data_IF_780752685336
#
_entry.id   IF_780752685336
#
_cell.length_a   1.000
_cell.length_b   1.000
_cell.length_c   1.000
_cell.angle_alpha   90.00
_cell.angle_beta   90.00
_cell.angle_gamma   90.00
#
_symmetry.space_group_name_H-M   'P 1'
#
loop_
_entity.id
_entity.type
_entity.pdbx_description
1 polymer ?
#
# COMPACT_ATOMS: atom_id res chain seq x y z
N UNK A 1 14.28 -13.73 26.35
CA UNK A 1 14.95 -12.66 25.66
C UNK A 1 14.18 -11.22 25.63
N UNK A 2 14.78 -9.94 25.80
CA UNK A 2 13.78 -8.78 26.05
C UNK A 2 13.06 -8.07 24.85
N UNK A 3 12.75 -9.14 23.96
CA UNK A 3 12.41 -8.56 22.47
C UNK A 3 11.06 -7.52 22.88
N UNK A 4 10.97 -6.43 21.86
CA UNK A 4 9.94 -5.78 21.88
C UNK A 4 9.28 -5.58 20.60
N UNK A 5 8.05 -5.37 20.32
CA UNK A 5 7.22 -4.86 19.27
C UNK A 5 5.98 -3.87 19.57
N UNK A 6 5.49 -3.57 18.16
CA UNK A 6 4.80 -2.19 18.03
C UNK A 6 4.19 -2.43 16.46
N UNK A 7 2.94 -2.02 16.27
CA UNK A 7 2.04 -2.79 15.46
C UNK A 7 1.32 -1.01 15.62
N UNK A 8 1.59 -0.70 13.89
CA UNK A 8 1.42 1.08 13.70
C UNK A 8 1.11 1.10 12.23
N UNK A 9 -0.24 1.73 12.22
CA UNK A 9 -1.44 1.73 11.21
C UNK A 9 -0.65 3.38 10.33
N UNK A 10 -0.37 3.29 9.25
CA UNK A 10 -0.38 4.23 8.48
C UNK A 10 -1.37 4.96 7.61
N UNK A 11 -2.24 5.68 8.91
CA UNK A 11 -3.37 6.23 7.86
C UNK A 11 -3.28 7.97 6.94
N UNK A 12 -4.45 7.85 6.27
CA UNK A 12 -4.34 9.55 5.55
C UNK A 12 -4.91 9.02 4.24
N UNK A 13 -5.46 10.37 3.20
CA UNK A 13 -6.11 9.94 1.78
C UNK A 13 -5.11 9.20 0.99
N UNK A 14 -5.98 8.99 -0.10
CA UNK A 14 -5.24 8.51 -1.19
C UNK A 14 -4.04 9.17 -1.52
N UNK A 15 -3.20 8.61 -1.89
CA UNK A 15 -1.94 9.58 -2.85
C UNK A 15 -0.96 10.36 -2.11
N UNK A 16 -1.10 10.55 -0.85
CA UNK A 16 -0.34 11.44 0.46
C UNK A 16 1.44 10.50 0.37
N UNK A 17 1.39 9.36 -0.22
CA UNK A 17 2.41 8.68 0.01
C UNK A 17 2.32 7.41 0.76
N UNK A 18 1.62 6.78 1.70
CA UNK A 18 1.34 5.57 2.39
C UNK A 18 2.20 4.32 1.85
N UNK A 19 1.76 4.10 0.39
CA UNK A 19 2.95 3.02 0.12
C UNK A 19 4.11 2.85 0.08
N UNK A 20 4.72 4.59 -0.40
CA UNK A 20 5.83 4.99 -1.04
C UNK A 20 6.25 5.10 0.67
N UNK A 21 6.02 4.98 1.57
CA UNK A 21 6.89 5.11 3.05
C UNK A 21 6.83 4.07 3.52
N UNK A 22 5.98 2.57 3.45
CA UNK A 22 6.12 1.45 3.82
C UNK A 22 7.18 0.89 2.99
N UNK A 23 7.43 1.10 1.77
CA UNK A 23 8.77 0.51 1.05
C UNK A 23 9.84 1.48 2.03
N UNK A 24 10.00 2.61 1.93
CA UNK A 24 11.07 3.52 2.19
C UNK A 24 11.46 2.76 3.47
N UNK A 25 10.69 2.57 4.70
CA UNK A 25 10.86 1.96 6.11
C UNK A 25 11.22 0.44 5.76
N UNK A 26 10.86 -0.06 4.87
CA UNK A 26 11.41 -1.71 4.97
C UNK A 26 12.77 -1.40 3.83
N UNK A 27 13.41 -0.48 2.82
CA UNK A 27 13.98 -0.63 2.34
C UNK A 27 13.51 -1.04 1.01
N UNK A 28 13.11 -1.68 0.66
CA UNK A 28 12.92 -2.74 -1.09
C UNK A 28 11.05 -2.72 -1.18
N UNK A 29 10.90 -3.15 -2.32
CA UNK A 29 9.51 -2.66 -2.71
C UNK A 29 8.40 -3.98 -1.95
N UNK A 30 7.50 -3.51 -1.08
CA UNK A 30 6.80 -4.53 -0.78
C UNK A 30 4.83 -4.54 -1.10
N UNK A 31 5.46 -2.69 -1.83
CA UNK A 31 3.86 -1.98 -1.92
C UNK A 31 3.89 -1.51 -3.31
N UNK A 32 2.82 -1.62 -4.16
CA UNK A 32 2.86 -0.75 -5.66
C UNK A 32 2.76 0.53 -5.38
N UNK A 33 3.17 1.60 -6.07
CA UNK A 33 3.16 2.96 -5.86
C UNK A 33 2.59 3.86 -7.25
N UNK A 34 1.43 4.34 -6.78
CA UNK A 34 0.80 5.44 -8.34
C UNK A 34 0.36 6.61 -7.89
N UNK A 35 0.27 7.49 -8.91
CA UNK A 35 -0.32 8.67 -8.51
C UNK A 35 -1.90 8.41 -8.79
N UNK A 36 -2.58 7.47 -9.41
CA UNK A 36 -4.22 6.45 -9.03
C UNK A 36 -4.58 6.37 -7.59
N UNK A 37 -6.05 6.83 -7.36
CA UNK A 37 -6.88 6.57 -6.48
C UNK A 37 -6.73 4.95 -6.17
N UNK A 38 -7.06 4.28 -4.95
CA UNK A 38 -7.25 2.78 -5.10
C UNK A 38 -6.05 2.09 -5.41
N UNK A 39 -4.71 2.50 -5.13
CA UNK A 39 -3.49 1.73 -5.64
C UNK A 39 -3.50 0.25 -4.58
N UNK A 40 -3.82 0.85 -3.22
CA UNK A 40 -3.20 -0.34 -2.45
C UNK A 40 -4.91 -0.76 -1.89
N UNK A 41 -5.24 -1.67 -2.34
CA UNK A 41 -6.34 -2.61 -2.09
C UNK A 41 -6.16 -2.94 -0.66
N UNK A 42 -5.84 -4.17 -0.21
CA UNK A 42 -5.41 -4.91 0.73
C UNK A 42 -4.68 -4.15 2.00
N UNK A 43 -4.43 -4.75 2.81
CA UNK A 43 -3.82 -4.11 4.54
C UNK A 43 -2.23 -4.91 3.77
N UNK A 44 -1.14 -4.41 3.46
CA UNK A 44 0.15 -4.54 3.66
C UNK A 44 0.76 -4.81 5.00
N UNK A 45 1.63 -5.16 5.60
CA UNK A 45 2.35 -5.14 6.51
C UNK A 45 3.54 -4.95 5.84
N UNK A 46 4.02 -3.92 6.26
CA UNK A 46 5.51 -3.56 6.63
C UNK A 46 6.82 -4.29 7.61
N UNK A 47 7.29 -4.94 7.88
CA UNK A 47 7.87 -5.34 8.94
C UNK A 47 9.18 -4.86 8.95
N UNK A 48 9.93 -4.63 10.19
CA UNK A 48 11.44 -3.77 9.82
C UNK A 48 12.06 -4.00 11.68
N UNK A 49 13.01 -5.32 11.30
CA UNK A 49 13.46 -5.66 12.68
C UNK A 49 15.11 -4.53 12.98
N UNK A 50 14.59 -4.08 14.22
CA UNK A 50 15.98 -3.18 14.54
C UNK A 50 16.66 -3.50 15.82
N UNK A 51 17.32 -4.75 16.07
CA UNK A 51 18.11 -5.43 17.25
C UNK A 51 16.82 -6.13 17.85
N UNK A 52 16.77 -5.53 18.56
CA UNK A 52 15.73 -6.47 19.71
C UNK A 52 14.23 -5.79 19.27
N UNK A 53 14.35 -4.95 18.50
CA UNK A 53 12.61 -4.68 18.54
C UNK A 53 12.37 -4.61 17.08
N UNK A 54 11.07 -5.57 17.09
CA UNK A 54 10.20 -5.27 15.55
C UNK A 54 9.08 -4.41 15.67
N UNK A 55 8.90 -3.44 14.55
CA UNK A 55 8.00 -2.54 14.16
C UNK A 55 7.38 -2.94 12.84
N UNK A 56 6.21 -3.09 13.04
CA UNK A 56 5.07 -4.11 12.03
C UNK A 56 4.33 -2.51 11.65
N UNK A 57 4.80 -2.24 10.38
CA UNK A 57 4.16 -0.87 9.92
C UNK A 57 2.62 -1.73 9.14
N UNK A 58 1.84 -0.85 9.03
CA UNK A 58 -0.05 -1.51 8.17
C UNK A 58 -0.29 -0.45 7.52
N UNK A 59 0.22 -0.57 6.11
CA UNK A 59 -0.23 0.33 4.88
C UNK A 59 -1.40 0.18 4.81
N UNK A 60 -2.34 0.88 4.36
CA UNK A 60 -3.95 0.92 4.25
C UNK A 60 -3.96 1.57 3.03
N UNK A 61 -5.51 0.88 2.44
CA UNK A 61 -5.87 1.23 1.66
C UNK A 61 -6.43 3.46 1.98
N UNK A 62 -6.11 4.08 0.98
CA UNK A 62 -6.73 5.34 1.49
C UNK A 62 -7.69 5.30 1.49
N UNK A 63 -8.28 6.31 2.36
CA UNK A 63 -9.93 6.17 2.70
C UNK A 63 -10.10 7.47 1.67
N UNK A 64 -11.67 6.84 1.09
CA UNK A 64 -12.79 6.66 0.30
C UNK A 64 -13.88 6.64 0.36
N UNK A 65 -14.88 7.74 0.07
CA UNK A 65 -16.30 7.30 -0.15
C UNK A 65 -16.17 5.74 -1.08
N UNK A 66 -16.97 4.65 -0.83
CA UNK A 66 -17.60 2.86 -1.20
C UNK A 66 -18.35 3.51 -2.54
N UNK A 67 -18.22 2.89 -3.66
CA UNK A 67 -19.19 2.94 -4.82
C UNK A 67 -19.36 1.60 -4.96
N UNK A 68 -18.62 0.54 -4.48
CA UNK A 68 -18.55 -1.02 -5.36
C UNK A 68 -18.89 -1.97 -3.81
N UNK A 69 -18.52 -3.02 -3.96
CA UNK A 69 -18.83 -4.10 -2.66
C UNK A 69 -17.19 -3.87 -2.50
N UNK A 70 -16.08 -3.51 -3.76
CA UNK A 70 -14.49 -3.51 -3.71
C UNK A 70 -14.18 -2.20 -2.52
N UNK A 71 -15.34 -1.27 -2.73
CA UNK A 71 -15.00 0.27 -2.33
C UNK A 71 -15.08 -0.24 0.05
N UNK A 72 -16.25 -0.99 -0.59
CA UNK A 72 -16.68 -1.31 0.90
C UNK A 72 -15.78 -1.68 1.61
N UNK A 73 -15.07 -3.27 0.88
CA UNK A 73 -14.29 -3.79 1.42
C UNK A 73 -12.96 -3.05 1.80
N UNK A 74 -12.40 -1.97 1.10
CA UNK A 74 -11.18 -1.09 1.47
C UNK A 74 -11.30 -0.38 2.41
N UNK A 75 -12.84 -0.15 3.00
CA UNK A 75 -13.03 1.10 3.97
C UNK A 75 -12.94 0.36 5.37
N UNK A 76 -13.85 -0.80 5.08
CA UNK A 76 -13.44 -1.86 6.56
C UNK A 76 -12.41 -1.96 6.75
N UNK A 77 -11.14 -2.05 5.78
CA UNK A 77 -9.79 -2.50 6.16
C UNK A 77 -9.33 -1.30 7.22
N UNK A 78 -9.60 0.15 6.38
CA UNK A 78 -9.08 1.29 7.40
C UNK A 78 -9.66 1.78 8.75
N UNK A 79 -10.78 0.95 8.66
CA UNK A 79 -11.39 0.81 10.10
C UNK A 79 -11.02 0.15 11.50
N UNK A 80 -11.08 -0.96 10.89
CA UNK A 80 -10.12 -2.31 11.20
C UNK A 80 -8.58 -1.92 11.80
N UNK A 81 -7.74 -1.09 11.32
CA UNK A 81 -6.78 -1.24 11.03
C UNK A 81 -6.05 -0.19 12.28
N UNK A 82 -7.18 0.89 12.62
CA UNK A 82 -6.99 2.01 13.62
C UNK A 82 -7.29 1.32 14.53
N UNK A 83 -8.41 0.33 14.92
CA UNK A 83 -8.88 -0.31 16.17
C UNK A 83 -7.66 -0.95 17.00
N UNK A 84 -6.65 -1.72 16.76
CA UNK A 84 -6.07 -2.69 17.59
C UNK A 84 -4.78 -2.86 17.32
N UNK A 85 -4.10 -1.10 17.18
CA UNK A 85 -2.64 -1.17 17.07
C UNK A 85 -2.43 -0.45 18.26
N UNK A 86 -0.63 -0.31 18.27
CA UNK A 86 0.27 0.86 19.39
C UNK A 86 -0.06 1.99 19.35
N UNK A 87 -0.06 2.19 18.22
CA UNK A 87 0.11 3.64 17.59
C UNK A 87 -0.56 4.32 15.98
N UNK A 88 -0.79 5.55 15.60
CA UNK A 88 -1.86 5.44 14.39
C UNK A 88 -0.21 7.04 13.73
N UNK A 89 -0.13 6.22 12.10
CA UNK A 89 0.38 7.79 11.89
C UNK A 89 -0.08 8.10 10.67
N UNK A 90 -0.54 9.38 11.05
CA UNK A 90 -1.37 10.26 10.17
C UNK A 90 -0.76 10.87 8.87
N UNK A 91 -1.03 10.70 7.61
CA UNK A 91 0.06 10.75 6.93
C UNK A 91 -0.56 11.57 5.99
N UNK A 92 0.10 13.37 5.58
CA UNK A 92 -0.60 14.28 5.44
C UNK A 92 0.45 14.93 4.27
N UNK A 93 0.12 15.63 3.50
CA UNK A 93 0.85 16.53 2.43
C UNK A 93 1.41 17.63 3.14
N UNK A 94 1.54 18.80 2.72
CA UNK A 94 2.29 19.56 3.33
C UNK A 94 1.67 21.25 2.97
N UNK A 95 0.26 20.56 2.82
CA UNK A 95 -0.94 21.73 3.10
C UNK A 95 -1.79 22.52 3.94
N UNK A 96 -1.75 23.18 4.52
CA UNK A 96 -2.11 23.88 5.08
C UNK A 96 -3.88 24.25 5.62
N UNK A 97 -4.28 22.90 4.93
CA UNK A 97 -5.73 22.67 4.76
C UNK A 97 -6.05 21.18 5.07
N UNK A 98 -6.88 20.83 6.23
CA UNK A 98 -7.25 19.59 6.43
C UNK A 98 -9.03 19.80 5.84
N UNK A 99 -8.74 18.72 5.23
CA UNK A 99 -10.15 18.37 4.18
C UNK A 99 -11.26 17.38 5.13
N UNK A 100 -11.98 17.19 4.46
CA UNK A 100 -13.55 16.30 5.12
C UNK A 100 -12.42 15.08 5.75
N UNK A 101 -11.54 14.19 4.93
CA UNK A 101 -11.17 13.21 4.87
C UNK A 101 -10.15 12.58 6.03
N UNK A 102 -9.29 13.54 6.29
CA UNK A 102 -8.60 13.94 7.54
C UNK A 102 -9.36 14.18 8.12
N UNK A 103 -10.29 14.79 8.87
CA UNK A 103 -11.16 14.98 9.67
C UNK A 103 -11.95 13.75 10.44
N UNK A 104 -12.33 12.97 9.08
CA UNK A 104 -13.62 11.96 9.50
C UNK A 104 -12.17 10.93 9.92
N UNK A 105 -10.52 11.23 9.63
CA UNK A 105 -9.79 9.69 9.97
C UNK A 105 -9.35 10.42 11.52
N UNK A 106 -9.74 11.85 11.62
CA UNK A 106 -8.98 12.13 12.80
C UNK A 106 -9.96 12.15 14.16
N UNK A 107 -11.25 11.97 13.80
CA UNK A 107 -12.57 11.68 14.54
C UNK A 107 -12.10 10.05 14.71
N UNK A 108 -12.07 9.15 13.63
CA UNK A 108 -11.97 8.21 13.88
C UNK A 108 -10.50 7.03 15.16
N UNK A 109 -9.75 8.25 15.35
CA UNK A 109 -8.55 8.46 15.55
C UNK A 109 -8.58 8.44 17.66
N UNK A 110 -9.64 9.75 17.73
CA UNK A 110 -9.95 9.93 18.62
C UNK A 110 -10.56 8.97 19.26
N UNK A 111 -11.59 8.71 18.74
CA UNK A 111 -12.56 7.22 19.17
C UNK A 111 -12.03 6.22 19.32
N UNK A 112 -10.80 5.52 18.48
CA UNK A 112 -10.16 4.49 19.12
C UNK A 112 -8.98 4.88 20.41
N UNK A 113 -9.06 5.81 20.64
CA UNK A 113 -7.56 6.30 21.41
C UNK A 113 -6.64 5.78 21.39
N UNK A 114 -5.82 5.75 20.49
CA UNK A 114 -4.96 5.40 20.21
C UNK A 114 -3.76 6.60 19.98
N UNK A 115 -2.82 6.35 20.19
CA UNK A 115 -1.55 7.56 20.15
C UNK A 115 -1.56 7.16 18.40
N UNK A 116 -1.45 9.15 18.26
CA UNK A 116 -1.51 8.89 16.95
C UNK A 116 -0.09 10.01 16.72
N UNK A 117 0.67 9.77 15.38
CA UNK A 117 2.36 10.91 15.16
C UNK A 117 1.56 11.20 14.02
N UNK A 118 1.52 12.91 13.71
CA UNK A 118 0.91 13.57 12.72
C UNK A 118 2.95 13.21 11.73
N UNK A 119 2.44 13.10 10.39
CA UNK A 119 3.71 12.60 9.52
C UNK A 119 3.43 13.90 8.30
N UNK A 120 4.42 14.63 8.40
CA UNK A 120 4.42 15.85 6.94
C UNK A 120 5.26 15.15 5.83
N UNK A 121 4.68 14.80 4.50
CA UNK A 121 5.57 13.93 4.03
C UNK A 121 5.34 14.82 2.58
N UNK A 122 6.35 14.52 1.64
CA UNK A 122 6.53 14.90 0.71
C UNK A 122 7.23 16.63 0.38
N UNK A 123 7.58 16.82 1.62
CA UNK A 123 8.69 18.23 2.06
C UNK A 123 9.36 18.79 1.00
N UNK A 124 10.16 17.54 -0.28
CA UNK A 124 10.77 17.78 -1.07
C UNK A 124 10.01 18.85 -2.02
N UNK A 125 9.13 18.84 -1.95
CA UNK A 125 8.02 19.70 -2.82
C UNK A 125 7.69 20.88 -2.49
N UNK A 126 8.19 21.82 -1.77
CA UNK A 126 8.00 23.21 -0.85
C UNK A 126 9.17 23.46 -0.13
N UNK A 127 9.11 24.34 0.41
CA UNK A 127 9.98 25.23 1.43
C UNK A 127 9.92 24.99 2.63
N UNK A 128 11.04 25.10 3.40
CA UNK A 128 10.38 24.58 4.54
C UNK A 128 9.17 25.49 5.83
N UNK A 129 9.48 27.03 5.50
CA UNK A 129 8.57 27.92 6.04
C UNK A 129 6.94 27.46 5.54
N UNK A 130 6.39 26.90 5.03
CA UNK A 130 5.20 26.49 4.58
C UNK A 130 4.93 25.05 5.80
N UNK A 131 5.76 24.59 6.12
CA UNK A 131 5.58 23.49 7.31
C UNK A 131 4.99 24.36 8.56
N UNK A 132 5.20 25.16 8.42
CA UNK A 132 4.53 25.99 10.22
C UNK A 132 3.05 26.14 9.85
N UNK A 133 2.66 26.63 8.73
CA UNK A 133 1.28 26.62 8.71
C UNK A 133 0.53 25.67 8.37
N UNK A 134 1.27 24.16 8.32
CA UNK A 134 0.60 23.48 7.82
C UNK A 134 0.14 22.19 9.48
N UNK A 135 1.70 22.72 10.42
CA UNK A 135 1.31 22.05 11.44
C UNK A 135 0.32 22.93 12.62
N UNK A 136 0.78 24.08 11.97
CA UNK A 136 -0.52 24.76 13.10
C UNK A 136 -1.94 24.80 12.59
N UNK A 137 -2.47 24.18 11.61
CA UNK A 137 -3.64 23.24 10.84
C UNK A 137 -4.22 22.00 11.84
N UNK A 138 -3.50 21.56 11.86
CA UNK A 138 -3.42 20.09 12.59
C UNK A 138 -3.20 20.04 14.01
N UNK A 139 -2.20 21.24 15.11
CA UNK A 139 -2.21 20.80 16.53
C UNK A 139 -3.33 20.72 17.01
N UNK A 140 -4.51 21.48 16.89
CA UNK A 140 -5.61 21.71 17.62
C UNK A 140 -6.50 20.80 17.59
N UNK A 141 -6.26 19.82 16.85
CA UNK A 141 -7.46 18.79 15.82
C UNK A 141 -7.44 17.43 16.77
N UNK A 142 -6.35 17.21 17.04
CA UNK A 142 -5.55 15.91 17.93
C UNK A 142 -4.74 16.07 18.56
N UNK A 143 -4.75 15.66 19.97
CA UNK A 143 -3.30 15.23 20.79
C UNK A 143 -2.08 14.68 20.42
N UNK A 144 -1.43 14.91 19.20
CA UNK A 144 -0.62 13.87 18.39
C UNK A 144 0.85 13.78 19.52
N UNK A 145 1.25 12.74 19.25
CA UNK A 145 2.46 12.53 20.14
C UNK A 145 3.78 13.15 19.82
N UNK A 146 4.15 13.45 18.30
CA UNK A 146 4.69 14.24 17.42
C UNK A 146 4.72 14.64 16.62
N UNK A 147 5.00 15.41 15.98
CA UNK A 147 5.03 15.73 14.88
C UNK A 147 6.59 15.59 13.50
N UNK A 148 6.54 15.06 12.50
CA UNK A 148 7.65 14.88 11.89
C UNK A 148 7.58 14.90 10.04
N UNK A 149 7.72 15.72 9.79
CA UNK A 149 7.79 16.46 8.25
C UNK A 149 9.21 15.19 7.81
N UNK A 150 8.84 14.40 6.54
CA UNK A 150 9.24 13.44 5.68
C UNK A 150 9.67 13.95 4.42
N UNK A 151 10.39 13.23 3.37
CA UNK A 151 10.23 13.00 2.09
C UNK A 151 9.83 11.38 2.42
N UNK A 152 9.54 10.43 2.00
CA UNK A 152 9.51 9.43 1.63
C UNK A 152 10.18 8.60 0.54
N UNK A 153 10.08 10.18 -0.68
CA UNK A 153 10.51 9.43 -2.12
C UNK A 153 12.18 9.68 -2.11
N UNK A 154 12.81 10.54 -0.82
CA UNK A 154 13.86 10.56 -0.79
C UNK A 154 14.98 10.31 0.47
N UNK A 155 13.99 9.50 1.16
CA UNK A 155 14.47 8.48 2.85
C UNK A 155 14.54 9.93 3.75
N UNK A 156 14.54 11.17 3.59
CA UNK A 156 14.59 12.57 4.47
C UNK A 156 13.33 12.40 5.79
N UNK A 157 14.43 12.80 6.63
CA UNK A 157 13.35 12.44 7.60
C UNK A 157 13.16 10.76 8.97
N UNK A 158 13.23 9.85 7.92
CA UNK A 158 12.79 8.34 8.01
C UNK A 158 13.37 7.73 9.78
N UNK A 159 14.54 8.26 10.21
CA UNK A 159 15.07 8.32 11.23
C UNK A 159 14.91 8.28 12.49
N UNK A 160 13.97 9.60 12.19
CA UNK A 160 13.58 10.62 13.14
C UNK A 160 12.09 10.00 13.76
N UNK A 161 11.66 9.88 12.37
CA UNK A 161 9.92 8.71 12.74
C UNK A 161 10.46 7.32 13.14
N UNK A 162 11.35 6.72 12.56
CA UNK A 162 11.44 5.25 13.09
C UNK A 162 11.95 5.28 14.66
N UNK A 163 12.77 6.32 15.14
CA UNK A 163 12.91 6.39 16.92
C UNK A 163 11.82 6.73 17.92
N UNK A 164 10.57 7.77 17.06
CA UNK A 164 9.89 7.71 17.21
C UNK A 164 9.03 6.55 17.51
N UNK A 165 8.95 5.90 16.48
CA UNK A 165 7.65 4.82 16.38
C UNK A 165 8.65 3.22 17.47
N UNK A 166 9.99 3.56 17.47
CA UNK A 166 9.95 2.55 18.65
C UNK A 166 10.04 3.09 20.02
N UNK A 167 9.55 3.80 20.62
CA UNK A 167 8.96 4.26 21.62
C UNK A 167 7.46 3.50 22.03
N UNK A 168 7.00 3.41 21.08
CA UNK A 168 5.41 2.57 20.97
C UNK A 168 5.52 1.07 21.59
N UNK A 169 7.33 -0.07 21.44
CA UNK A 169 7.29 -1.03 20.82
C UNK A 169 6.96 -1.57 22.48
N UNK A 170 6.30 -1.99 22.46
CA UNK A 170 6.36 -3.37 24.21
C UNK A 170 6.71 -4.18 24.48
N UNK A 171 7.16 -4.68 25.35
CA UNK A 171 8.19 -6.02 25.84
C UNK A 171 7.34 -6.90 25.23
N UNK A 172 7.78 -8.34 24.22
CA UNK A 172 6.52 -8.89 23.38
C UNK A 172 7.81 -9.76 22.58
N UNK A 173 7.15 -11.09 22.26
CA UNK A 173 7.82 -11.68 21.06
C UNK A 173 7.57 -11.14 19.84
N UNK A 174 8.68 -11.20 19.05
CA UNK A 174 8.37 -10.92 17.25
C UNK A 174 6.92 -11.61 16.88
N UNK A 175 6.12 -10.69 16.17
CA UNK A 175 4.75 -10.94 15.50
C UNK A 175 4.93 -12.20 14.45
N UNK A 176 6.24 -11.43 13.71
CA UNK A 176 6.99 -12.25 12.39
C UNK A 176 7.87 -12.48 12.61
N UNK A 177 8.48 -13.98 12.08
CA UNK A 177 10.24 -14.26 11.96
C UNK A 177 11.11 -13.08 11.42
N UNK A 178 12.05 -12.80 11.84
CA UNK A 178 13.20 -12.23 11.82
C UNK A 178 13.49 -12.35 9.99
N UNK A 179 13.93 -11.53 9.48
CA UNK A 179 14.27 -10.93 7.98
C UNK A 179 12.74 -11.05 6.99
N UNK A 180 11.68 -11.17 7.22
CA UNK A 180 10.83 -11.00 6.55
C UNK A 180 10.27 -9.88 6.46
N UNK A 181 10.61 -9.21 5.23
CA UNK A 181 9.79 -7.86 4.98
C UNK A 181 8.42 -7.20 5.18
N UNK A 182 7.50 -8.53 4.84
CA UNK A 182 5.91 -8.32 4.53
C UNK A 182 5.59 -9.67 5.16
N UNK A 183 4.32 -10.12 5.32
CA UNK A 183 3.22 -11.29 5.33
C UNK A 183 2.75 -11.56 3.94
N UNK A 184 2.82 -10.79 2.71
CA UNK A 184 2.12 -10.76 1.94
C UNK A 184 3.00 -11.80 1.33
N UNK A 185 2.71 -12.72 0.21
CA UNK A 185 2.91 -13.88 -0.47
C UNK A 185 3.63 -13.44 -1.89
N UNK A 186 4.63 -14.04 -2.07
CA UNK A 186 5.83 -13.25 -3.31
C UNK A 186 4.83 -13.34 -4.55
N UNK A 187 3.77 -14.30 -4.36
CA UNK A 187 3.01 -14.60 -5.49
C UNK A 187 1.69 -12.91 -5.66
N UNK A 188 1.53 -12.96 -4.36
CA UNK A 188 0.82 -11.93 -4.43
C UNK A 188 1.16 -10.59 -4.37
N UNK A 189 2.76 -10.53 -4.37
CA UNK A 189 3.53 -9.48 -4.46
C UNK A 189 3.52 -9.41 -6.02
N UNK A 190 3.99 -10.30 -7.27
CA UNK A 190 3.82 -9.97 -8.22
C UNK A 190 2.75 -9.69 -9.27
N UNK A 191 1.43 -9.72 -8.70
CA UNK A 191 0.20 -9.88 -9.42
C UNK A 191 -0.04 -8.55 -9.01
N UNK A 192 0.40 -7.59 -7.69
CA UNK A 192 0.20 -6.53 -7.65
C UNK A 192 1.26 -5.47 -8.17
N UNK A 193 2.76 -6.03 -8.69
CA UNK A 193 3.57 -5.18 -9.76
C UNK A 193 3.04 -5.81 -11.23
N UNK A 194 2.12 -6.76 -11.64
CA UNK A 194 1.66 -6.46 -12.68
C UNK A 194 0.28 -4.95 -12.83
N UNK A 195 -0.44 -5.11 -11.93
CA UNK A 195 -1.46 -4.36 -11.49
C UNK A 195 -1.22 -2.79 -11.26
N UNK A 196 0.13 -2.91 -10.64
CA UNK A 196 1.00 -1.12 -10.81
C UNK A 196 1.39 -0.92 -12.36
N UNK A 197 1.61 -2.08 -13.25
CA UNK A 197 1.58 -1.73 -14.54
C UNK A 197 0.59 -0.84 -15.32
N UNK A 198 -0.77 -1.43 -15.02
CA UNK A 198 -1.97 -1.50 -15.58
C UNK A 198 -2.44 -0.06 -15.05
N UNK A 199 -2.21 0.06 -13.78
CA UNK A 199 -2.61 1.48 -13.33
C UNK A 199 -1.70 2.66 -14.01
N UNK A 200 -0.48 2.46 -14.76
CA UNK A 200 0.53 3.20 -15.30
C UNK A 200 0.22 3.93 -16.48
N UNK A 201 0.15 2.71 -17.27
CA UNK A 201 -0.56 2.68 -18.48
C UNK A 201 -1.79 2.72 -19.29
N UNK A 202 -2.99 2.53 -18.40
CA UNK A 202 -4.20 3.23 -18.71
C UNK A 202 -4.59 4.05 -18.02
N UNK A 203 -5.74 4.24 -18.41
CA UNK A 203 -6.08 5.87 -18.06
C UNK A 203 -7.83 5.64 -17.75
N UNK A 204 -8.68 6.51 -17.04
CA UNK A 204 -10.17 6.81 -16.61
C UNK A 204 -10.01 5.80 -15.67
N UNK A 205 -11.57 4.84 -15.68
CA UNK A 205 -11.88 4.16 -14.71
C UNK A 205 -11.63 2.63 -15.01
N UNK A 206 -10.21 2.53 -16.31
CA UNK A 206 -10.29 0.98 -16.65
C UNK A 206 -9.03 0.57 -16.10
N UNK A 207 -8.52 0.86 -15.26
CA UNK A 207 -7.43 0.07 -14.13
C UNK A 207 -8.00 -0.13 -13.11
N UNK A 208 -9.03 0.67 -12.98
CA UNK A 208 -9.78 0.34 -11.38
C UNK A 208 -10.69 -0.66 -11.69
N UNK A 209 -10.93 -0.86 -12.87
CA UNK A 209 -11.72 -2.27 -13.20
C UNK A 209 -10.61 -3.06 -13.46
N UNK A 210 -9.74 -3.29 -13.21
CA UNK A 210 -8.96 -4.51 -13.67
C UNK A 210 -8.38 -5.16 -12.16
N UNK A 211 -8.37 -6.73 -12.02
CA UNK A 211 -7.74 -7.19 -11.20
C UNK A 211 -6.60 -8.40 -11.65
N UNK A 212 -5.44 -8.96 -10.86
CA UNK A 212 -5.05 -9.75 -11.58
C UNK A 212 -4.33 -10.79 -10.48
N UNK A 213 -4.73 -12.00 -11.13
CA UNK A 213 -4.16 -13.35 -10.72
C UNK A 213 -3.38 -14.02 -11.44
N UNK A 214 -2.59 -14.48 -10.23
CA UNK A 214 -1.50 -15.53 -10.73
C UNK A 214 -1.74 -17.00 -10.72
N UNK A 215 -1.57 -17.77 -12.08
CA UNK A 215 -2.73 -18.66 -12.35
C UNK A 215 -1.53 -19.76 -12.83
N UNK A 216 -0.05 -19.41 -12.47
CA UNK A 216 1.14 -20.60 -12.48
C UNK A 216 2.60 -19.39 -12.04
N UNK A 217 2.58 -20.35 -10.76
CA UNK A 217 3.60 -19.76 -10.28
C UNK A 217 4.82 -21.21 -9.63
N UNK A 218 6.04 -21.05 -10.72
CA UNK A 218 6.65 -22.33 -10.26
C UNK A 218 8.38 -22.11 -10.75
N UNK A 219 9.12 -22.61 -10.36
CA UNK A 219 10.65 -22.35 -10.23
C UNK A 219 11.00 -23.49 -11.24
N UNK A 220 11.52 -23.35 -12.23
CA UNK A 220 12.38 -24.36 -12.94
C UNK A 220 13.64 -24.70 -12.44
N UNK A 221 14.50 -25.97 -12.66
CA UNK A 221 16.02 -26.37 -12.82
C UNK A 221 16.76 -25.04 -12.75
N UNK A 222 17.18 -24.43 -13.46
CA UNK A 222 18.02 -23.47 -13.99
C UNK A 222 17.50 -22.00 -12.94
N UNK A 223 16.62 -22.24 -11.92
CA UNK A 223 15.96 -20.88 -11.33
C UNK A 223 15.29 -19.55 -11.96
N UNK A 224 15.12 -20.13 -12.99
CA UNK A 224 14.05 -19.29 -13.90
C UNK A 224 12.84 -19.61 -13.55
N UNK A 225 12.20 -18.55 -12.79
CA UNK A 225 10.11 -18.21 -12.61
C UNK A 225 9.84 -18.69 -13.86
N UNK A 226 8.62 -19.33 -13.74
CA UNK A 226 7.38 -18.97 -14.88
C UNK A 226 6.30 -18.88 -14.12
N UNK A 227 5.88 -17.95 -14.43
CA UNK A 227 5.30 -16.61 -14.10
C UNK A 227 3.76 -16.53 -15.81
N UNK A 228 2.62 -17.49 -14.99
CA UNK A 228 1.37 -17.02 -15.73
C UNK A 228 0.42 -16.05 -15.25
N UNK A 229 0.12 -15.06 -15.51
CA UNK A 229 -1.00 -14.03 -15.11
C UNK A 229 -2.34 -13.38 -15.79
N UNK A 230 -3.57 -13.67 -15.12
CA UNK A 230 -4.71 -13.70 -16.05
C UNK A 230 -5.20 -12.22 -15.15
N UNK A 231 -5.10 -11.11 -16.32
CA UNK A 231 -5.62 -9.92 -16.10
C UNK A 231 -7.28 -9.93 -16.57
N UNK A 232 -7.66 -9.42 -15.65
CA UNK A 232 -9.32 -9.13 -15.17
C UNK A 232 -9.53 -8.08 -15.79
N UNK A 233 -10.71 -7.41 -16.43
CA UNK A 233 -11.38 -6.63 -16.93
C UNK A 233 -13.42 -6.40 -16.74
N UNK A 234 -13.67 -5.73 -16.74
CA UNK A 234 -15.22 -5.45 -16.68
C UNK A 234 -15.81 -5.25 -17.79
N UNK A 235 -15.47 -5.10 -18.89
CA UNK A 235 -15.57 -4.30 -20.44
C UNK A 235 -15.22 -4.71 -21.45
N UNK A 236 -15.67 -5.76 -22.71
CA UNK A 236 -14.90 -6.45 -23.82
C UNK A 236 -14.22 -5.12 -24.26
N UNK A 237 -14.58 -3.41 -24.07
CA UNK A 237 -14.07 -2.85 -24.68
C UNK A 237 -12.80 -2.13 -24.13
N UNK A 238 -12.55 -2.39 -22.45
CA UNK A 238 -11.44 -2.52 -21.88
C UNK A 238 -10.12 -3.24 -22.32
N UNK A 239 -11.06 -4.50 -22.57
CA UNK A 239 -10.24 -5.99 -23.09
C UNK A 239 -9.19 -5.24 -24.08
N UNK A 240 -10.10 -4.85 -25.02
CA UNK A 240 -9.45 -4.15 -26.35
C UNK A 240 -8.30 -3.09 -26.08
N UNK A 241 -8.70 -2.28 -25.09
CA UNK A 241 -7.67 -1.33 -24.94
C UNK A 241 -6.43 -1.46 -24.15
N UNK A 242 -6.92 -2.34 -23.15
CA UNK A 242 -5.63 -3.81 -22.35
C UNK A 242 -4.56 -4.15 -23.14
N UNK A 243 -5.23 -4.91 -24.29
CA UNK A 243 -4.04 -5.18 -25.99
C UNK A 243 -3.26 -4.29 -26.49
N UNK A 244 -4.86 -3.45 -26.90
CA UNK A 244 -3.68 -2.28 -27.57
C UNK A 244 -3.89 -2.84 -29.10
N UNK A 245 -3.58 -1.96 -30.00
CA UNK A 245 -3.36 -2.03 -31.22
C UNK A 245 -2.21 -3.21 -31.57
N UNK A 246 -2.69 -4.10 -32.12
CA UNK A 246 -1.97 -5.83 -32.22
C UNK A 246 -0.91 -5.83 -30.94
N UNK A 247 -1.18 -5.86 -30.00
CA UNK A 247 -0.64 -5.92 -28.72
C UNK A 247 0.04 -5.42 -28.08
N UNK A 248 0.62 -4.22 -28.22
CA UNK A 248 1.31 -3.30 -28.45
C UNK A 248 0.99 -3.17 -26.50
N UNK A 249 0.32 -2.34 -26.11
CA UNK A 249 -0.02 -1.97 -24.70
C UNK A 249 0.31 -3.09 -24.06
N UNK A 250 -0.38 -4.27 -24.38
CA UNK A 250 0.04 -5.42 -23.02
C UNK A 250 1.59 -6.00 -23.43
N UNK A 251 2.31 -5.71 -24.45
CA UNK A 251 3.18 -6.03 -24.59
C UNK A 251 4.27 -5.18 -23.57
N UNK A 252 3.85 -3.65 -23.27
CA UNK A 252 4.66 -3.42 -22.78
C UNK A 252 4.66 -3.30 -21.37
N UNK A 253 3.35 -3.52 -20.68
CA UNK A 253 2.38 -3.81 -19.83
C UNK A 253 3.55 -4.85 -19.10
N UNK A 254 3.28 -5.81 -19.78
CA UNK A 254 4.29 -7.35 -19.32
C UNK A 254 5.90 -6.99 -19.38
N UNK A 255 5.83 -6.55 -20.29
CA UNK A 255 7.70 -6.22 -20.02
C UNK A 255 7.89 -5.55 -18.72
N UNK A 256 7.39 -4.38 -18.44
CA UNK A 256 7.82 -3.83 -17.82
C UNK A 256 7.59 -4.05 -16.06
N UNK A 257 6.33 -4.98 -16.11
CA UNK A 257 6.24 -6.18 -15.16
C UNK A 257 7.13 -7.33 -15.09
N UNK A 258 7.53 -8.03 -15.52
CA UNK A 258 8.42 -8.79 -15.96
C UNK A 258 9.59 -8.01 -15.17
N UNK A 259 10.42 -6.90 -15.67
CA UNK A 259 11.98 -6.48 -15.48
C UNK A 259 11.54 -5.97 -13.40
N UNK A 260 10.17 -5.72 -13.15
CA UNK A 260 10.16 -5.43 -11.62
C UNK A 260 9.99 -7.06 -10.85
N UNK A 261 9.48 -7.33 -11.41
CA UNK A 261 8.88 -9.36 -10.79
C UNK A 261 10.66 -9.92 -10.75
N UNK A 262 11.51 -9.42 -11.63
CA UNK A 262 12.61 -10.06 -11.76
C UNK A 262 13.84 -9.40 -10.51
N UNK A 263 13.35 -7.87 -10.45
CA UNK A 263 14.35 -6.94 -9.25
C UNK A 263 13.49 -7.74 -7.71
N UNK A 264 12.63 -7.88 -7.80
CA UNK A 264 11.65 -8.60 -6.80
C UNK A 264 12.32 -9.73 -6.56
N UNK A 265 12.32 -10.95 -7.08
CA UNK A 265 12.71 -12.23 -6.75
C UNK A 265 14.27 -12.22 -7.14
N UNK A 266 15.04 -11.61 -7.35
CA UNK A 266 16.13 -11.53 -7.52
C UNK A 266 17.08 -12.70 -8.68
N UNK A 267 16.07 -13.20 -9.39
CA UNK A 267 16.46 -13.93 -10.58
C UNK A 267 15.16 -13.49 -11.96
N UNK A 268 15.53 -14.52 -13.06
CA UNK A 268 15.11 -14.50 -14.29
C UNK A 268 13.63 -14.84 -14.41
N UNK A 269 12.43 -13.94 -14.68
CA UNK A 269 11.31 -14.54 -14.75
C UNK A 269 10.62 -14.43 -16.32
N UNK A 270 9.86 -15.63 -16.77
CA UNK A 270 9.13 -15.47 -18.05
C UNK A 270 7.94 -15.81 -17.84
N UNK A 271 7.40 -14.64 -17.86
CA UNK A 271 5.97 -13.48 -17.53
C UNK A 271 4.68 -14.11 -19.33
N UNK A 272 4.17 -14.92 -18.84
CA UNK A 272 3.04 -14.75 -19.88
C UNK A 272 1.56 -14.13 -19.35
N UNK A 273 0.85 -13.60 -19.71
CA UNK A 273 0.08 -12.80 -19.26
C UNK A 273 -1.27 -12.81 -20.34
N UNK A 274 -2.63 -13.08 -20.11
CA UNK A 274 -3.53 -12.68 -20.34
C UNK A 274 -4.84 -11.75 -19.91
N UNK A 275 -5.89 -11.71 -21.20
CA UNK A 275 -6.79 -10.51 -20.80
C UNK A 275 -8.04 -11.11 -20.62
N UNK A 276 -9.01 -11.22 -19.59
CA UNK A 276 -10.12 -11.70 -19.92
C UNK A 276 -11.40 -10.73 -19.10
N UNK A 277 -12.50 -10.81 -19.77
CA UNK A 277 -13.73 -10.29 -19.37
C UNK A 277 -14.45 -11.08 -18.25
N UNK A 278 -14.71 -10.02 -17.35
CA UNK A 278 -15.63 -10.46 -15.98
C UNK A 278 -16.11 -9.27 -15.51
N UNK A 279 -17.47 -9.55 -15.94
CA UNK A 279 -18.55 -8.49 -15.81
C UNK A 279 -18.53 -8.28 -13.98
N UNK A 280 -18.83 -7.07 -13.76
CA UNK A 280 -19.34 -6.54 -12.51
C UNK A 280 -18.48 -7.48 -11.56
N UNK A 281 -16.97 -7.99 -11.66
CA UNK A 281 -16.84 -8.80 -10.05
C UNK A 281 -16.40 -7.98 -9.15
N UNK A 282 -16.11 -6.74 -9.15
CA UNK A 282 -16.25 -5.67 -8.23
C UNK A 282 -17.52 -5.51 -6.54
N UNK A 283 -18.27 -6.21 -7.71
CA UNK A 283 -19.63 -6.48 -7.07
C UNK A 283 -20.20 -7.89 -6.56
N UNK A 284 -19.12 -8.64 -6.91
CA UNK A 284 -18.83 -10.10 -6.42
C UNK A 284 -18.47 -10.44 -5.55
N UNK A 285 -18.53 -10.90 -4.35
CA UNK A 285 -17.93 -10.81 -2.72
C UNK A 285 -17.12 -11.92 -3.15
N UNK A 286 -17.64 -13.26 -4.06
CA UNK A 286 -17.13 -14.20 -4.76
C UNK A 286 -15.69 -13.96 -5.59
N UNK A 287 -16.13 -13.18 -6.56
CA UNK A 287 -14.59 -12.75 -7.21
C UNK A 287 -13.89 -11.61 -6.19
N UNK A 288 -14.47 -11.35 -5.57
CA UNK A 288 -13.31 -10.05 -4.66
C UNK A 288 -12.69 -11.12 -3.94
N UNK A 289 -13.32 -12.35 -3.24
CA UNK A 289 -12.38 -13.40 -2.42
C UNK A 289 -11.36 -14.25 -3.26
N UNK A 290 -11.59 -14.52 -4.33
CA UNK A 290 -10.77 -15.27 -5.66
C UNK A 290 -9.87 -14.42 -5.96
N UNK A 291 -9.92 -13.07 -5.76
CA UNK A 291 -8.55 -12.05 -6.21
C UNK A 291 -7.66 -11.75 -4.97
N UNK A 292 -7.98 -12.23 -3.95
CA UNK A 292 -7.08 -12.64 -2.46
C UNK A 292 -7.39 -11.36 -1.63
N UNK A 293 -8.78 -10.75 -2.05
CA UNK A 293 -9.31 -9.37 -1.20
C UNK A 293 -10.57 -10.22 0.00
N UNK A 294 -9.93 -10.85 0.93
CA UNK A 294 -10.51 -11.42 1.97
C UNK A 294 -11.07 -10.87 3.14
N UNK A 295 -12.38 -10.69 3.41
CA UNK A 295 -12.49 -9.81 4.85
C UNK A 295 -11.83 -11.00 6.05
N UNK A 296 -10.71 -10.29 7.03
CA UNK A 296 -10.40 -10.97 8.01
C UNK A 296 -11.56 -10.76 8.50
N UNK A 297 -11.81 -12.44 9.43
CA UNK A 297 -13.00 -12.75 10.02
C UNK A 297 -12.67 -12.47 11.45
#
# INVERSE_FOLDING_TARGET
MNTKTAMITIAGRPNVGKSTLANALVGEKIAIVSHKPQTTRNRICAIVDRGDTQLVFIDTPGFHRPRTKLGDYMVNIVNQSVADVDAVILLVEPIANVGPQEQELIEKIKEAKVPAILVINKIDTVEKETLLPVIAAYKDLLDFTDVIPISAKWHDGLDSLMQVCENFAQPGPFMFPEGISTDMPEKQVMAEIIREKLLWNLEKEIPHGTAVEITKFSERDDGIIDLDATIYCEKASHKGIIIGKNGQMLKKISTDARKDCERFMGTKVFLQTWVHVKENWRDSDYMISNFGYHKES
#
